data_IF_309058819965
#
_entry.id   IF_309058819965
#
_cell.length_a   1.000
_cell.length_b   1.000
_cell.length_c   1.000
_cell.angle_alpha   90.00
_cell.angle_beta   90.00
_cell.angle_gamma   90.00
#
_symmetry.space_group_name_H-M   'P 1'
#
loop_
_entity.id
_entity.type
_entity.pdbx_description
1 polymer ?
#
# COMPACT_ATOMS: atom_id res chain seq x y z
N UNK A 1 -18.49 4.11 15.73
CA UNK A 1 -18.73 4.42 14.50
C UNK A 1 -20.38 3.60 14.44
N UNK A 2 -20.52 2.37 15.05
CA UNK A 2 -21.67 1.80 15.05
C UNK A 2 -23.17 3.00 14.53
N UNK A 3 -23.28 3.94 16.01
CA UNK A 3 -24.29 4.97 15.77
C UNK A 3 -24.13 5.59 14.11
N UNK A 4 -23.20 6.13 13.90
CA UNK A 4 -22.96 6.65 12.46
C UNK A 4 -23.21 5.70 10.99
N UNK A 5 -23.25 4.31 11.41
CA UNK A 5 -23.24 3.15 9.88
C UNK A 5 -23.73 2.00 10.63
N UNK A 6 -24.98 2.36 11.11
CA UNK A 6 -25.77 1.42 11.47
C UNK A 6 -26.63 0.80 10.60
N UNK A 7 -26.41 -0.50 10.87
CA UNK A 7 -26.96 -1.61 9.74
C UNK A 7 -26.32 -2.45 8.39
N UNK A 8 -24.60 -1.74 8.62
CA UNK A 8 -23.79 -2.60 7.97
C UNK A 8 -23.52 -4.11 8.40
N UNK A 9 -23.52 -5.30 7.81
CA UNK A 9 -23.50 -6.52 7.87
C UNK A 9 -22.14 -7.19 7.91
N UNK A 10 -22.05 -7.52 9.61
CA UNK A 10 -20.60 -8.16 9.61
C UNK A 10 -20.54 -9.59 9.16
N UNK A 11 -19.38 -9.46 8.55
CA UNK A 11 -19.00 -10.48 8.12
C UNK A 11 -18.11 -11.39 9.08
N UNK A 12 -17.63 -11.10 10.00
CA UNK A 12 -16.57 -11.45 11.15
C UNK A 12 -15.12 -11.85 10.50
N UNK A 13 -14.74 -11.65 9.65
CA UNK A 13 -13.65 -12.21 8.59
C UNK A 13 -12.31 -12.24 9.74
N UNK A 14 -12.40 -11.39 10.81
CA UNK A 14 -11.05 -12.05 11.74
C UNK A 14 -11.96 -12.29 13.34
N UNK A 15 -12.97 -13.10 12.66
CA UNK A 15 -13.60 -13.30 14.66
C UNK A 15 -14.49 -12.43 15.16
N UNK A 16 -15.38 -12.22 16.38
CA UNK A 16 -15.99 -11.47 16.89
C UNK A 16 -15.63 -10.13 17.77
N UNK A 17 -14.04 -10.74 17.86
CA UNK A 17 -13.53 -9.41 18.64
C UNK A 17 -13.08 -8.37 17.98
N UNK A 18 -13.14 -8.60 16.59
CA UNK A 18 -12.68 -7.71 15.57
C UNK A 18 -13.73 -7.10 14.73
N UNK A 19 -15.06 -6.58 15.38
CA UNK A 19 -15.63 -6.27 14.61
C UNK A 19 -15.77 -5.07 13.63
N UNK A 20 -16.62 -4.95 12.32
CA UNK A 20 -16.83 -3.84 11.51
C UNK A 20 -16.41 -2.60 11.85
N UNK A 21 -17.32 -2.27 12.84
CA UNK A 21 -17.06 -0.99 13.47
C UNK A 21 -15.69 -0.53 14.30
N UNK A 22 -14.91 -1.73 14.31
CA UNK A 22 -13.80 -1.46 15.96
C UNK A 22 -12.81 -1.12 14.94
N UNK A 23 -11.73 -0.34 15.51
CA UNK A 23 -10.54 0.35 14.65
C UNK A 23 -9.77 -0.55 13.96
N UNK A 24 -10.15 -2.01 13.85
CA UNK A 24 -9.33 -2.41 12.78
C UNK A 24 -9.39 -2.76 11.24
N UNK A 25 -10.82 -2.89 11.49
CA UNK A 25 -11.90 -3.21 10.05
C UNK A 25 -12.52 -2.01 9.98
N UNK A 26 -13.14 -0.97 10.69
CA UNK A 26 -13.63 0.65 10.92
C UNK A 26 -12.63 1.76 10.59
N UNK A 27 -11.54 1.12 10.38
CA UNK A 27 -10.22 2.93 10.60
C UNK A 27 -10.76 3.50 10.22
N UNK A 28 -10.89 3.64 8.48
CA UNK A 28 -11.29 4.76 7.88
C UNK A 28 -12.79 5.18 8.00
N UNK A 29 -13.61 4.55 8.41
CA UNK A 29 -15.00 5.52 8.90
C UNK A 29 -14.71 6.41 9.56
N UNK A 30 -14.13 6.88 10.78
CA UNK A 30 -13.26 7.57 11.39
C UNK A 30 -13.26 9.23 10.63
N UNK A 31 -12.07 8.83 9.44
CA UNK A 31 -11.43 9.67 8.79
C UNK A 31 -13.14 10.30 7.65
N UNK A 32 -13.77 9.01 7.46
CA UNK A 32 -15.12 9.55 6.70
C UNK A 32 -15.80 10.47 7.50
N UNK A 33 -15.82 10.37 8.43
CA UNK A 33 -16.56 11.30 9.61
C UNK A 33 -15.91 12.63 9.84
N UNK A 34 -14.41 12.48 10.11
CA UNK A 34 -13.73 13.30 10.20
C UNK A 34 -14.09 14.86 8.72
N UNK A 35 -13.32 14.19 7.78
CA UNK A 35 -13.69 14.89 6.64
C UNK A 35 -15.31 15.52 6.46
N UNK A 36 -16.42 15.03 6.66
CA UNK A 36 -17.90 14.92 6.67
C UNK A 36 -17.93 16.24 7.67
N UNK A 37 -17.42 16.30 8.73
CA UNK A 37 -17.35 17.29 9.78
C UNK A 37 -16.48 18.58 9.48
N UNK A 38 -15.61 18.54 8.06
CA UNK A 38 -14.51 19.25 8.10
C UNK A 38 -14.25 19.24 6.32
N UNK A 39 -15.63 20.05 5.54
CA UNK A 39 -15.57 20.16 4.46
C UNK A 39 -14.70 21.27 3.59
N UNK A 40 -13.74 22.15 5.29
CA UNK A 40 -12.90 23.07 4.73
C UNK A 40 -11.53 22.71 4.04
N UNK A 41 -11.43 21.26 4.01
CA UNK A 41 -10.36 21.35 3.48
C UNK A 41 -10.73 20.10 2.25
N UNK A 42 -9.40 20.24 1.12
CA UNK A 42 -9.67 18.94 -0.25
C UNK A 42 -9.19 18.71 -0.58
N UNK A 43 -7.91 17.63 0.88
CA UNK A 43 -7.73 16.62 0.86
C UNK A 43 -6.99 15.95 2.21
N UNK A 44 -6.68 14.86 2.74
CA UNK A 44 -6.79 14.41 3.96
C UNK A 44 -5.64 13.60 3.66
N UNK A 45 -4.68 13.62 4.61
CA UNK A 45 -3.53 12.79 5.36
C UNK A 45 -4.55 11.62 5.80
N UNK A 46 -4.45 10.53 5.83
CA UNK A 46 -4.53 8.83 6.77
C UNK A 46 -3.17 8.66 6.44
N UNK A 47 -2.78 8.94 8.16
CA UNK A 47 -1.08 8.82 8.47
C UNK A 47 -0.55 7.91 9.52
N UNK A 48 0.34 6.81 9.67
CA UNK A 48 0.07 6.00 10.60
C UNK A 48 1.23 6.74 11.65
N UNK A 49 1.34 6.54 12.70
CA UNK A 49 1.73 6.98 13.53
C UNK A 49 3.32 6.38 13.87
N UNK A 50 3.74 5.13 13.39
CA UNK A 50 4.54 4.56 13.72
C UNK A 50 5.53 4.75 12.07
N UNK A 51 5.12 5.86 11.36
CA UNK A 51 5.53 5.72 10.49
C UNK A 51 6.69 7.17 10.66
N UNK A 52 8.33 6.49 10.25
CA UNK A 52 9.11 7.81 9.78
C UNK A 52 9.34 8.32 8.66
N UNK A 53 10.43 9.25 8.88
CA UNK A 53 10.88 9.75 7.37
C UNK A 53 12.17 10.82 7.52
N UNK A 54 13.37 10.62 7.06
CA UNK A 54 14.42 10.54 7.19
C UNK A 54 14.77 11.98 6.60
N UNK A 55 13.89 12.53 5.64
CA UNK A 55 13.90 13.41 4.94
C UNK A 55 13.04 14.75 5.12
N UNK A 56 12.99 16.08 4.00
CA UNK A 56 11.93 17.03 4.73
C UNK A 56 10.39 16.56 4.10
N UNK A 57 9.41 16.75 4.50
CA UNK A 57 8.24 16.38 4.55
C UNK A 57 7.61 17.60 3.80
N UNK A 58 7.90 18.61 3.63
CA UNK A 58 7.90 19.59 2.27
C UNK A 58 8.10 19.38 0.58
N UNK A 59 9.35 18.71 0.80
CA UNK A 59 10.20 18.17 -0.31
C UNK A 59 9.02 16.68 -0.59
N UNK A 60 8.77 15.82 0.16
CA UNK A 60 8.17 14.65 0.25
C UNK A 60 6.77 14.95 -0.75
N UNK A 61 5.74 15.76 -0.04
CA UNK A 61 4.36 15.66 -0.04
C UNK A 61 4.46 17.09 -1.46
N UNK A 62 5.25 17.74 -1.54
CA UNK A 62 5.15 19.16 -2.93
C UNK A 62 5.48 18.14 -4.44
N UNK A 63 6.76 16.75 -4.24
CA UNK A 63 6.85 15.95 -5.05
C UNK A 63 5.92 14.69 -5.28
N UNK A 64 5.33 14.49 -4.62
CA UNK A 64 4.42 13.53 -4.47
C UNK A 64 3.10 14.35 -5.63
N UNK A 65 2.83 15.51 -4.98
CA UNK A 65 1.67 16.27 -5.59
C UNK A 65 2.12 16.71 -6.87
N UNK A 66 3.27 16.75 -7.30
CA UNK A 66 3.67 17.42 -8.68
C UNK A 66 3.35 16.45 -9.70
N UNK A 67 4.19 14.82 -9.28
CA UNK A 67 4.48 13.65 -9.87
C UNK A 67 2.98 13.35 -10.20
N UNK A 68 2.30 12.76 -9.03
CA UNK A 68 0.79 12.72 -9.39
C UNK A 68 0.32 13.23 -10.14
N UNK A 69 0.16 14.45 -10.49
CA UNK A 69 -0.60 15.62 -10.84
C UNK A 69 -0.41 14.82 -12.39
N UNK A 70 1.04 14.76 -12.85
CA UNK A 70 1.71 14.26 -14.45
C UNK A 70 1.17 13.04 -15.09
N UNK A 71 0.62 12.56 -13.82
CA UNK A 71 0.50 10.75 -14.42
C UNK A 71 -0.92 10.77 -14.97
N UNK A 72 -1.02 10.30 -15.86
CA UNK A 72 -2.99 9.95 -16.83
C UNK A 72 -3.22 9.00 -16.36
N UNK A 73 -4.47 8.48 -16.78
CA UNK A 73 -5.32 7.74 -16.50
C UNK A 73 -5.04 6.30 -16.87
N UNK A 74 -4.85 6.53 -18.33
CA UNK A 74 -4.40 5.28 -19.14
C UNK A 74 -2.79 4.71 -18.59
N UNK A 75 -3.83 3.11 -17.92
CA UNK A 75 -2.57 2.63 -17.98
C UNK A 75 -2.62 2.87 -16.55
N UNK A 76 -3.07 3.77 -15.66
CA UNK A 76 -2.78 4.26 -14.42
C UNK A 76 -3.00 3.22 -13.30
N UNK A 77 -4.23 2.38 -13.42
CA UNK A 77 -4.47 1.41 -11.91
C UNK A 77 -3.36 -0.03 -12.80
N UNK A 78 -3.31 -0.02 -13.69
CA UNK A 78 -2.41 -1.01 -14.43
C UNK A 78 -0.31 -0.62 -13.81
N UNK A 79 -0.10 0.44 -13.86
CA UNK A 79 1.47 0.92 -13.43
C UNK A 79 0.87 0.63 -11.98
N UNK A 80 -0.07 1.13 -11.14
CA UNK A 80 -0.10 1.41 -9.38
C UNK A 80 -0.53 -0.35 -8.89
N UNK A 81 -0.71 -0.99 -9.87
CA UNK A 81 -0.91 -2.25 -9.32
C UNK A 81 0.96 -3.68 -9.35
N UNK A 82 1.79 -2.41 -9.56
CA UNK A 82 3.04 -3.42 -9.55
C UNK A 82 4.29 -2.40 -8.74
N UNK A 83 5.44 -3.34 -8.40
CA UNK A 83 6.27 -2.42 -7.77
C UNK A 83 7.11 -2.25 -8.98
N UNK A 84 7.76 -0.87 -8.98
CA UNK A 84 8.45 -0.40 -9.98
C UNK A 84 10.17 -0.42 -9.45
N UNK A 85 10.74 -1.51 -10.31
CA UNK A 85 12.36 -1.67 -10.15
C UNK A 85 13.13 -1.10 -10.80
N UNK A 86 13.86 0.15 -10.48
CA UNK A 86 14.41 0.78 -11.97
C UNK A 86 16.12 -0.33 -12.49
N UNK A 87 16.54 -0.67 -11.76
CA UNK A 87 17.35 -1.88 -12.27
C UNK A 87 16.66 -2.78 -13.40
N UNK A 88 15.23 -2.73 -13.41
CA UNK A 88 14.79 -4.00 -14.08
C UNK A 88 13.75 -3.52 -15.04
N UNK A 89 13.22 -2.19 -14.55
CA UNK A 89 12.15 -1.84 -15.56
C UNK A 89 12.80 -0.70 -16.38
N UNK A 90 14.18 -0.09 -16.14
CA UNK A 90 14.87 0.77 -16.81
C UNK A 90 14.27 2.24 -16.36
N UNK A 91 13.71 3.13 -17.72
CA UNK A 91 12.86 4.40 -16.93
C UNK A 91 11.95 4.17 -16.32
N UNK A 92 11.16 5.22 -16.23
CA UNK A 92 9.33 5.39 -15.81
C UNK A 92 9.21 5.01 -17.22
N UNK A 93 9.37 5.92 -18.20
CA UNK A 93 8.65 5.43 -19.38
C UNK A 93 8.88 3.84 -20.24
N UNK A 94 9.83 3.33 -19.89
CA UNK A 94 9.85 1.82 -20.45
C UNK A 94 9.37 1.07 -19.06
N UNK A 95 9.33 1.37 -18.09
CA UNK A 95 7.91 0.95 -17.24
C UNK A 95 6.60 1.13 -17.57
N UNK A 96 6.68 2.44 -18.15
CA UNK A 96 4.96 2.64 -18.64
C UNK A 96 4.94 1.57 -20.06
N UNK A 97 5.25 1.81 -20.77
CA UNK A 97 5.40 1.40 -21.88
C UNK A 97 5.22 -0.43 -22.03
N UNK A 98 6.29 -0.90 -20.85
CA UNK A 98 6.10 -2.57 -20.11
C UNK A 98 5.00 -2.85 -19.83
N UNK A 99 4.43 -2.28 -18.85
CA UNK A 99 2.97 -2.15 -18.68
C UNK A 99 1.86 -2.48 -19.55
N UNK A 100 2.03 -1.07 -20.19
CA UNK A 100 1.18 -1.53 -21.64
C UNK A 100 1.37 -3.23 -22.30
N UNK A 101 2.21 -3.40 -22.99
CA UNK A 101 2.32 -4.49 -23.62
C UNK A 101 2.04 -5.45 -22.53
N UNK A 102 2.45 -6.15 -21.14
CA UNK A 102 2.05 -6.87 -20.35
C UNK A 102 0.58 -6.88 -20.11
N UNK A 103 -0.19 -5.64 -20.08
CA UNK A 103 -2.07 -5.75 -20.02
C UNK A 103 -2.29 -6.16 -21.37
N UNK A 104 -1.71 -5.82 -22.47
CA UNK A 104 -2.70 -6.08 -23.85
C UNK A 104 -2.20 -7.09 -24.41
N UNK A 105 -0.87 -7.78 -24.56
CA UNK A 105 -0.67 -9.21 -24.50
C UNK A 105 -0.64 -10.08 -23.86
N UNK A 106 -0.36 -9.89 -22.27
CA UNK A 106 -0.30 -10.73 -21.34
C UNK A 106 0.70 -11.17 -21.38
N UNK A 107 1.29 -12.14 -20.11
CA UNK A 107 2.51 -12.96 -19.78
C UNK A 107 2.46 -13.64 -19.60
N UNK A 108 4.00 -14.60 -20.32
CA UNK A 108 3.81 -16.32 -19.54
C UNK A 108 3.83 -16.34 -18.23
N UNK A 109 3.01 -17.33 -17.67
CA UNK A 109 2.95 -17.42 -15.77
C UNK A 109 3.53 -18.69 -15.69
N UNK A 110 3.71 -19.31 -14.64
CA UNK A 110 3.89 -20.72 -14.35
C UNK A 110 2.79 -21.30 -14.54
N UNK A 111 1.50 -20.61 -14.05
CA UNK A 111 0.26 -21.28 -14.81
C UNK A 111 -0.02 -21.43 -16.15
N UNK A 112 0.83 -21.20 -17.18
CA UNK A 112 0.64 -21.04 -18.79
C UNK A 112 1.49 -22.35 -18.76
N UNK A 113 2.65 -22.57 -18.19
CA UNK A 113 3.24 -23.16 -18.67
C UNK A 113 2.71 -25.04 -18.00
N UNK A 114 1.90 -24.96 -17.74
CA UNK A 114 1.29 -26.16 -17.62
C UNK A 114 -0.08 -26.78 -18.36
N UNK A 115 0.00 -25.98 -18.94
CA UNK A 115 -1.10 -26.02 -20.17
C UNK A 115 -1.10 -27.37 -20.93
N UNK A 116 0.03 -27.70 -21.05
CA UNK A 116 0.73 -28.48 -22.20
C UNK A 116 1.00 -30.15 -21.82
N UNK A 117 0.13 -30.48 -20.29
CA UNK A 117 0.16 -31.82 -20.13
C UNK A 117 -0.85 -32.60 -20.30
N UNK A 118 -0.33 -33.88 -21.18
CA UNK A 118 -1.84 -34.77 -22.07
C UNK A 118 -2.33 -35.19 -20.86
N UNK A 119 -3.96 -34.50 -20.62
CA UNK A 119 -5.07 -34.90 -19.80
C UNK A 119 -5.36 -33.88 -19.12
N UNK A 120 -4.81 -32.51 -18.95
CA UNK A 120 -4.98 -31.04 -18.53
C UNK A 120 -6.18 -30.57 -19.26
N UNK A 121 -7.25 -30.22 -18.79
CA UNK A 121 -8.14 -28.80 -19.72
C UNK A 121 -7.69 -28.25 -20.44
N UNK A 122 -7.68 -28.09 -21.54
CA UNK A 122 -6.92 -27.04 -22.86
C UNK A 122 -7.19 -25.62 -22.25
N UNK A 123 -6.25 -25.38 -21.26
CA UNK A 123 -6.62 -23.58 -21.94
C UNK A 123 -5.89 -23.10 -22.77
N UNK A 124 -5.90 -22.00 -23.20
CA UNK A 124 -5.02 -21.31 -24.68
C UNK A 124 -3.71 -21.37 -24.04
N UNK A 125 -2.73 -21.64 -25.52
CA UNK A 125 -1.53 -21.66 -25.05
C UNK A 125 -0.57 -20.13 -25.38
N UNK A 126 -1.68 -19.24 -25.74
CA UNK A 126 -0.92 -17.98 -25.89
C UNK A 126 -1.32 -17.08 -24.44
N UNK A 127 -0.37 -16.27 -23.67
CA UNK A 127 -0.61 -15.13 -22.40
C UNK A 127 -2.22 -14.57 -22.93
N UNK A 128 -3.01 -14.31 -22.07
CA UNK A 128 -4.15 -13.53 -22.07
C UNK A 128 -4.20 -12.58 -21.60
N UNK A 129 -4.09 -11.11 -22.27
CA UNK A 129 -3.99 -9.48 -22.08
C UNK A 129 -5.28 -9.61 -21.35
N UNK A 130 -5.23 -8.95 -20.67
CA UNK A 130 -7.05 -8.29 -19.50
C UNK A 130 -6.93 -7.22 -19.93
N UNK A 131 -8.29 -6.75 -19.61
CA UNK A 131 -8.83 -5.18 -20.00
C UNK A 131 -8.18 -4.30 -19.32
N UNK A 132 -8.45 -3.09 -19.80
CA UNK A 132 -7.29 -1.79 -19.31
C UNK A 132 -8.27 -1.27 -18.61
N UNK A 133 -8.21 -0.75 -17.18
CA UNK A 133 -9.38 -0.22 -16.53
C UNK A 133 -9.30 1.28 -17.24
N UNK A 134 -10.32 1.62 -17.52
CA UNK A 134 -10.33 3.00 -18.19
C UNK A 134 -12.13 3.34 -17.71
N UNK A 135 -12.00 4.28 -16.63
CA UNK A 135 -13.04 4.60 -16.22
C UNK A 135 -13.83 3.74 -15.11
N UNK A 136 -15.04 4.41 -14.74
CA UNK A 136 -15.67 3.47 -13.27
C UNK A 136 -15.87 1.83 -13.61
N UNK A 137 -14.94 1.08 -12.56
CA UNK A 137 -15.70 -0.85 -12.95
C UNK A 137 -16.25 -0.71 -11.63
N UNK A 138 -17.47 -0.41 -12.05
CA UNK A 138 -18.57 -1.35 -10.87
C UNK A 138 -19.26 -2.27 -10.88
N UNK A 139 -19.70 -3.03 -9.39
CA UNK A 139 -20.11 -3.65 -9.19
C UNK A 139 -21.48 -4.32 -10.20
N UNK A 140 -21.74 -5.49 -11.19
CA UNK A 140 -22.35 -6.07 -11.59
C UNK A 140 -24.02 -5.61 -11.48
N UNK A 141 -24.48 -5.68 -10.17
CA UNK A 141 -26.01 -5.44 -9.84
C UNK A 141 -26.09 -3.75 -9.73
N UNK A 142 -27.37 -3.98 -10.81
CA UNK A 142 -27.29 -1.81 -10.47
C UNK A 142 -27.54 -1.37 -9.86
N UNK A 143 -28.22 -2.35 -8.90
CA UNK A 143 -28.70 -1.93 -7.48
C UNK A 143 -27.80 -1.65 -6.63
N UNK A 144 -26.31 -1.58 -6.70
CA UNK A 144 -24.95 -1.47 -5.58
C UNK A 144 -24.85 -0.36 -6.52
N UNK A 145 -25.35 0.20 -7.66
CA UNK A 145 -24.56 1.65 -8.04
C UNK A 145 -25.35 2.64 -7.41
N UNK A 146 -24.68 3.76 -6.65
CA UNK A 146 -24.67 5.02 -5.81
C UNK A 146 -24.64 6.33 -6.62
N UNK A 147 -24.81 6.76 -6.72
CA UNK A 147 -24.40 8.34 -7.11
C UNK A 147 -23.66 8.67 -8.66
N UNK A 148 -23.86 7.94 -9.30
CA UNK A 148 -22.62 7.58 -10.41
C UNK A 148 -22.44 8.82 -11.33
N UNK A 149 -23.69 9.81 -10.91
CA UNK A 149 -23.94 10.82 -12.62
C UNK A 149 -22.75 11.73 -12.92
N UNK A 150 -22.32 11.60 -11.91
CA UNK A 150 -21.18 12.65 -11.47
C UNK A 150 -19.74 12.12 -11.53
N UNK A 151 -19.63 10.79 -11.68
CA UNK A 151 -18.31 9.82 -12.02
C UNK A 151 -17.70 10.60 -13.10
N UNK A 152 -16.11 10.47 -13.29
CA UNK A 152 -15.70 10.84 -14.26
C UNK A 152 -15.42 10.43 -15.35
N UNK A 153 -16.27 10.69 -16.76
CA UNK A 153 -16.44 9.75 -17.97
C UNK A 153 -14.56 10.49 -18.85
N UNK A 154 -14.37 8.91 -19.42
CA UNK A 154 -12.91 9.23 -20.21
C UNK A 154 -13.52 10.22 -21.41
N UNK A 155 -12.71 11.13 -22.01
CA UNK A 155 -12.67 12.00 -22.87
C UNK A 155 -13.00 11.48 -24.36
N UNK A 156 -12.12 9.86 -24.80
CA UNK A 156 -11.76 9.44 -25.74
C UNK A 156 -12.22 7.98 -25.15
N UNK A 157 -11.97 7.13 -26.12
CA UNK A 157 -11.48 5.91 -26.50
C UNK A 157 -10.49 5.72 -25.89
N UNK A 158 -10.00 4.01 -25.10
CA UNK A 158 -8.92 3.90 -24.43
C UNK A 158 -7.76 4.10 -25.73
N UNK A 159 -8.05 3.18 -26.76
CA UNK A 159 -6.98 3.23 -28.04
C UNK A 159 -6.65 4.87 -28.53
N UNK A 160 -7.76 5.81 -28.53
CA UNK A 160 -7.64 6.93 -29.20
C UNK A 160 -6.80 7.66 -28.22
N UNK A 161 -6.78 8.06 -26.50
CA UNK A 161 -6.09 8.75 -26.04
C UNK A 161 -5.06 8.41 -25.86
N UNK A 162 -3.89 9.96 -26.46
CA UNK A 162 -2.76 10.26 -25.78
C UNK A 162 -1.84 10.33 -25.01
N UNK A 163 -2.63 9.23 -23.87
CA UNK A 163 -1.83 10.12 -22.24
C UNK A 163 -2.53 11.14 -21.88
N UNK A 164 -3.54 11.80 -22.59
CA UNK A 164 -4.17 13.07 -21.79
C UNK A 164 -5.09 13.11 -20.80
N UNK A 165 -6.30 12.12 -20.60
CA UNK A 165 -7.32 12.34 -19.56
C UNK A 165 -6.57 12.25 -18.25
N UNK A 166 -6.86 13.19 -17.39
CA UNK A 166 -6.32 13.06 -16.11
C UNK A 166 -4.89 13.53 -16.09
N UNK A 167 -4.13 14.34 -16.44
CA UNK A 167 -2.81 15.38 -16.92
C UNK A 167 -3.38 16.83 -16.13
N UNK A 168 -2.38 16.76 -15.15
CA UNK A 168 -2.87 17.89 -14.38
C UNK A 168 -4.09 17.92 -13.22
N UNK A 169 -5.02 16.83 -13.65
CA UNK A 169 -5.88 17.02 -12.53
C UNK A 169 -5.03 16.24 -11.08
N UNK A 170 -5.34 16.11 -9.44
CA UNK A 170 -5.26 16.05 -8.63
C UNK A 170 -5.55 14.16 -8.20
N UNK A 171 -5.03 13.62 -7.88
CA UNK A 171 -4.89 12.42 -7.53
C UNK A 171 -6.03 12.29 -6.02
N UNK A 172 -7.54 11.52 -6.33
CA UNK A 172 -8.64 11.41 -5.47
C UNK A 172 -7.65 10.39 -4.20
N UNK A 173 -6.87 9.87 -4.45
CA UNK A 173 -6.20 8.67 -3.85
C UNK A 173 -4.71 8.52 -3.79
N UNK A 174 -3.97 8.90 -3.02
CA UNK A 174 -2.58 8.42 -3.39
C UNK A 174 -2.25 7.87 -2.44
N UNK A 175 -1.26 6.43 -2.28
CA UNK A 175 -0.75 5.46 -1.52
C UNK A 175 0.86 5.23 -1.67
N UNK A 176 1.31 4.44 -0.47
CA UNK A 176 2.42 4.29 -0.89
C UNK A 176 2.78 2.63 -0.84
N UNK A 177 2.14 1.77 -1.12
CA UNK A 177 2.17 0.59 -1.56
C UNK A 177 0.91 0.08 -3.21
N UNK A 178 1.38 -0.81 -3.78
CA UNK A 178 0.71 -1.21 -5.35
C UNK A 178 -0.88 -1.16 -4.67
N UNK A 179 -1.38 -0.08 -6.00
CA UNK A 179 -3.16 -0.86 -5.82
C UNK A 179 -3.21 -2.34 -6.29
N UNK A 180 -3.19 -3.34 -5.80
CA UNK A 180 -3.04 -4.74 -5.62
C UNK A 180 -4.60 -4.90 -5.98
N UNK A 181 -5.07 -6.13 -6.93
CA UNK A 181 -6.18 -7.41 -7.28
C UNK A 181 -6.04 -8.15 -6.06
N UNK A 182 -7.15 -7.97 -4.99
CA UNK A 182 -6.84 -9.16 -3.86
C UNK A 182 -7.92 -10.05 -4.71
N UNK A 183 -8.52 -10.43 -5.66
CA UNK A 183 -8.48 -11.84 -6.14
C UNK A 183 -7.88 -12.61 -6.24
N UNK A 184 -8.16 -13.71 -6.26
CA UNK A 184 -7.26 -14.79 -6.19
C UNK A 184 -6.03 -15.00 -5.75
N UNK A 185 -5.71 -14.14 -4.57
CA UNK A 185 -4.86 -13.82 -3.76
C UNK A 185 -5.19 -14.54 -2.53
N UNK A 186 -3.94 -14.93 -1.59
CA UNK A 186 -3.85 -15.86 -0.49
C UNK A 186 -3.77 -14.55 0.62
N UNK A 187 -4.14 -13.35 0.33
CA UNK A 187 -4.38 -12.54 1.81
C UNK A 187 -5.63 -12.88 2.48
N UNK A 188 -5.12 -13.02 3.34
CA UNK A 188 -6.69 -13.01 4.48
C UNK A 188 -7.67 -12.41 4.15
N UNK A 189 -7.90 -11.13 4.49
CA UNK A 189 -8.74 -9.76 4.33
C UNK A 189 -9.44 -9.44 2.93
N UNK A 190 -9.10 -10.92 1.48
CA UNK A 190 -9.40 -10.38 0.26
C UNK A 190 -11.08 -10.01 0.39
N UNK A 191 -11.61 -11.05 0.99
CA UNK A 191 -13.32 -11.12 1.20
C UNK A 191 -13.97 -10.09 1.87
N UNK A 192 -13.05 -9.60 3.03
CA UNK A 192 -13.38 -8.72 4.15
C UNK A 192 -14.11 -7.76 3.39
N UNK A 193 -15.39 -7.51 2.46
CA UNK A 193 -16.23 -6.66 1.86
C UNK A 193 -17.53 -6.82 2.43
N UNK A 194 -18.65 -6.13 2.44
CA UNK A 194 -20.05 -6.30 2.69
C UNK A 194 -21.03 -5.50 2.29
N UNK A 195 -22.42 -5.63 2.22
CA UNK A 195 -23.43 -4.30 1.37
C UNK A 195 -23.57 -4.56 -0.03
N UNK A 196 -22.91 -5.62 -0.76
CA UNK A 196 -23.18 -5.55 -2.07
C UNK A 196 -23.68 -6.82 -2.11
N UNK A 197 -24.65 -6.88 -3.34
CA UNK A 197 -25.22 -8.14 -4.13
C UNK A 197 -24.05 -8.94 -5.19
N UNK A 198 -23.57 -10.19 -4.43
CA UNK A 198 -22.64 -10.89 -4.77
C UNK A 198 -23.36 -12.34 -5.43
N UNK A 199 -24.15 -12.39 -5.68
CA UNK A 199 -25.05 -13.48 -6.80
C UNK A 199 -24.11 -13.68 -7.74
N UNK A 200 -23.83 -12.24 -8.57
CA UNK A 200 -23.12 -12.91 -10.00
C UNK A 200 -21.89 -12.85 -9.67
N UNK A 201 -21.19 -12.98 -8.21
CA UNK A 201 -19.74 -13.10 -8.08
C UNK A 201 -19.29 -12.06 -7.17
N UNK A 202 -17.83 -11.66 -7.07
CA UNK A 202 -17.33 -11.12 -6.45
C UNK A 202 -16.89 -9.64 -7.21
N UNK A 203 -17.50 -8.55 -6.36
CA UNK A 203 -17.32 -7.10 -6.58
C UNK A 203 -15.51 -6.60 -7.69
N UNK A 204 -15.19 -5.61 -8.55
CA UNK A 204 -14.47 -5.36 -8.87
C UNK A 204 -13.94 -4.38 -7.33
N UNK A 205 -12.19 -4.85 -6.89
CA UNK A 205 -11.85 -4.45 -5.87
C UNK A 205 -10.63 -3.95 -5.83
N UNK A 206 -9.74 -3.36 -5.44
CA UNK A 206 -8.46 -2.23 -5.21
C UNK A 206 -8.09 -1.94 -3.13
N UNK A 207 -6.93 -3.28 -3.16
CA UNK A 207 -6.49 -2.49 -1.91
C UNK A 207 -5.12 -2.58 -1.90
N UNK A 208 -4.62 -1.76 -0.86
CA UNK A 208 -2.95 -1.39 -0.66
C UNK A 208 -2.65 -1.32 1.02
N UNK A 209 -1.79 -2.44 1.31
CA UNK A 209 -1.79 -2.67 2.60
C UNK A 209 -0.79 -1.68 3.01
N UNK A 210 -0.70 -1.24 4.64
CA UNK A 210 -0.53 -0.28 4.91
C UNK A 210 -1.64 0.97 4.54
N UNK A 211 -2.03 1.56 5.93
CA UNK A 211 -3.34 2.30 5.40
C UNK A 211 -2.82 3.63 5.95
N UNK A 212 -1.68 3.87 4.84
CA UNK A 212 -1.53 5.38 4.83
C UNK A 212 -1.57 5.84 3.43
N UNK A 213 -2.24 6.91 3.61
CA UNK A 213 -2.68 7.40 2.23
C UNK A 213 -3.33 8.75 2.24
N UNK A 214 -3.31 9.42 0.81
CA UNK A 214 -3.72 11.05 0.85
C UNK A 214 -5.29 10.66 0.03
N UNK A 215 -6.02 11.36 0.51
CA UNK A 215 -7.57 11.07 -0.33
C UNK A 215 -8.21 12.41 -0.53
N UNK A 216 -8.77 12.64 -1.54
CA UNK A 216 -9.39 13.56 -1.67
C UNK A 216 -11.56 14.45 -0.73
N UNK A 217 -11.39 15.31 -0.75
CA UNK A 217 -12.44 15.73 -0.24
C UNK A 217 -13.94 14.87 -0.88
N UNK A 218 -13.88 14.92 -2.01
CA UNK A 218 -15.29 13.68 -3.19
C UNK A 218 -14.85 12.18 -2.81
N UNK A 219 -13.62 12.05 -2.92
CA UNK A 219 -13.58 10.17 -2.48
C UNK A 219 -14.43 10.10 -0.92
N UNK A 220 -13.78 10.83 0.30
CA UNK A 220 -14.38 10.39 1.41
C UNK A 220 -15.99 11.09 1.71
N UNK A 221 -16.18 11.87 1.00
CA UNK A 221 -18.05 11.84 1.25
C UNK A 221 -18.21 10.90 0.31
N UNK A 222 -18.00 10.29 -1.10
CA UNK A 222 -18.61 9.42 -1.74
C UNK A 222 -18.54 8.14 -0.59
N UNK A 223 -17.21 7.90 -0.34
CA UNK A 223 -17.32 6.59 0.49
C UNK A 223 -17.95 6.87 2.02
N UNK A 224 -18.38 8.09 2.77
CA UNK A 224 -19.11 8.13 3.71
C UNK A 224 -20.42 7.93 3.30
N UNK A 225 -21.11 8.38 2.30
CA UNK A 225 -22.84 8.39 1.66
C UNK A 225 -22.91 7.02 1.56
N UNK A 226 -21.61 5.95 0.74
CA UNK A 226 -21.99 5.10 0.06
C UNK A 226 -22.08 4.25 1.06
N UNK A 227 -21.57 3.98 2.37
CA UNK A 227 -21.09 2.94 3.78
C UNK A 227 -22.79 3.42 4.61
N UNK A 228 -23.21 4.87 4.55
CA UNK A 228 -24.10 5.24 5.04
C UNK A 228 -25.77 4.79 4.63
N UNK A 229 -25.53 5.34 3.28
CA UNK A 229 -26.97 4.99 2.33
C UNK A 229 -26.52 3.40 1.78
N UNK A 230 -25.99 2.32 1.66
CA UNK A 230 -25.45 1.45 0.61
C UNK A 230 -25.05 0.33 1.79
N UNK A 231 -24.58 1.10 2.80
CA UNK A 231 -24.00 -0.13 4.00
C UNK A 231 -22.74 -0.96 3.35
N UNK A 232 -22.20 -0.45 1.97
CA UNK A 232 -21.28 -0.65 1.10
C UNK A 232 -19.70 -0.39 1.74
N UNK A 233 -18.97 -1.57 2.34
CA UNK A 233 -17.98 -1.06 2.94
C UNK A 233 -16.77 -2.73 2.59
N UNK A 234 -15.80 -2.35 2.96
CA UNK A 234 -14.40 -3.16 2.70
C UNK A 234 -13.42 -3.02 3.88
N UNK A 235 -12.92 -3.72 4.10
CA UNK A 235 -11.72 -3.47 5.08
C UNK A 235 -10.58 -1.86 4.75
N UNK A 236 -9.95 -1.34 5.57
CA UNK A 236 -9.56 -0.17 6.42
C UNK A 236 -8.52 -0.05 5.06
N UNK A 237 -8.01 -1.35 4.38
CA UNK A 237 -6.76 -1.55 3.32
C UNK A 237 -7.02 -1.10 1.90
N UNK A 238 -8.84 -1.23 1.91
CA UNK A 238 -9.46 -2.06 0.55
C UNK A 238 -10.49 -0.86 0.42
N UNK A 239 -11.32 -0.64 1.83
CA UNK A 239 -11.95 0.70 1.02
C UNK A 239 -11.77 1.47 0.42
N UNK A 240 -10.86 2.52 0.46
CA UNK A 240 -10.80 3.81 -0.15
C UNK A 240 -10.28 3.27 -1.74
N UNK A 241 -9.38 2.55 -1.62
CA UNK A 241 -9.02 2.04 -3.45
C UNK A 241 -10.28 1.11 -4.10
N UNK A 242 -11.25 0.31 -3.61
CA UNK A 242 -11.99 -0.12 -4.02
C UNK A 242 -13.34 1.55 -4.41
N UNK A 243 -13.31 1.99 -3.45
CA UNK A 243 -14.42 3.43 -3.94
C UNK A 243 -13.90 3.84 -5.15
N UNK A 244 -12.97 4.21 -4.90
CA UNK A 244 -11.82 5.21 -5.93
C UNK A 244 -12.10 4.50 -7.36
N UNK A 245 -11.90 3.01 -7.58
CA UNK A 245 -12.64 2.06 -8.73
C UNK A 245 -14.15 2.34 -8.88
N UNK A 246 -15.06 2.18 -8.37
CA UNK A 246 -16.32 1.93 -8.49
C UNK A 246 -16.83 2.73 -8.84
N UNK A 247 -15.91 4.42 -8.58
CA UNK A 247 -16.17 5.64 -9.29
C UNK A 247 -15.26 6.06 -10.57
N UNK A 248 -14.32 5.72 -10.34
CA UNK A 248 -13.65 6.12 -11.67
C UNK A 248 -12.78 7.48 -11.42
N UNK A 249 -12.69 7.37 -10.11
CA UNK A 249 -11.37 8.61 -9.03
C UNK A 249 -9.81 8.12 -9.81
N UNK A 250 -9.15 9.11 -9.41
CA UNK A 250 -7.67 8.75 -10.32
C UNK A 250 -7.00 8.70 -8.81
N UNK A 251 -6.73 7.31 -8.57
CA UNK A 251 -6.27 6.59 -7.71
C UNK A 251 -4.67 6.39 -8.27
N UNK A 252 -3.96 6.46 -7.22
CA UNK A 252 -2.13 6.15 -7.69
C UNK A 252 -1.58 5.45 -6.64
N UNK A 253 -0.62 4.80 -6.65
CA UNK A 253 0.11 4.49 -5.91
C UNK A 253 1.98 5.03 -6.12
N UNK A 254 2.18 5.86 -5.72
CA UNK A 254 3.56 6.67 -5.67
C UNK A 254 4.65 5.59 -5.11
N UNK A 255 5.45 5.73 -6.22
CA UNK A 255 7.17 4.43 -6.30
C UNK A 255 8.15 5.05 -5.53
N UNK A 256 7.71 5.34 -4.07
CA UNK A 256 9.00 5.75 -3.28
C UNK A 256 10.01 5.32 -3.36
N UNK A 257 11.41 5.52 -2.84
CA UNK A 257 12.47 4.57 -2.74
C UNK A 257 12.01 3.70 -1.38
N UNK A 258 12.27 2.60 -2.01
CA UNK A 258 12.22 1.40 -0.66
C UNK A 258 13.71 1.21 -0.50
N UNK A 259 14.65 0.37 0.18
CA UNK A 259 15.74 -0.29 0.66
C UNK A 259 15.18 -1.20 1.11
N UNK A 260 16.57 -1.95 0.77
CA UNK A 260 16.78 -3.60 1.32
C UNK A 260 17.83 -3.86 2.17
N UNK A 261 17.41 -4.59 2.93
CA UNK A 261 18.24 -5.03 4.29
C UNK A 261 19.71 -5.92 3.62
N UNK A 262 19.11 -6.61 1.91
CA UNK A 262 20.44 -7.47 1.23
C UNK A 262 20.28 -7.22 0.47
N UNK A 263 21.31 -7.86 -0.48
CA UNK A 263 21.41 -7.69 -1.88
C UNK A 263 20.47 -8.94 -2.84
N UNK A 264 19.72 -8.38 -3.47
CA UNK A 264 18.88 -9.70 -3.82
C UNK A 264 19.36 -9.35 -5.31
N UNK A 265 19.62 -10.57 -6.10
CA UNK A 265 19.35 -10.50 -7.52
C UNK A 265 18.03 -9.50 -8.01
N UNK A 266 18.38 -8.66 -8.53
CA UNK A 266 17.51 -7.80 -9.27
C UNK A 266 16.23 -8.28 -9.98
N UNK A 267 16.22 -9.43 -10.96
CA UNK A 267 15.54 -9.88 -11.57
C UNK A 267 14.72 -10.86 -11.10
N UNK A 268 15.02 -11.62 -10.00
CA UNK A 268 14.36 -12.38 -8.81
C UNK A 268 13.68 -11.70 -8.15
N UNK A 269 14.36 -10.22 -7.18
CA UNK A 269 13.31 -9.35 -6.89
C UNK A 269 12.17 -9.31 -7.71
N UNK A 270 12.04 -8.44 -8.79
CA UNK A 270 11.08 -8.35 -9.48
C UNK A 270 10.05 -9.29 -9.76
N UNK A 271 10.61 -10.72 -9.99
CA UNK A 271 9.73 -11.68 -10.15
C UNK A 271 8.75 -11.76 -9.23
N UNK A 272 9.45 -11.58 -8.00
CA UNK A 272 8.81 -12.27 -6.77
C UNK A 272 7.96 -10.83 -6.50
N UNK A 273 7.97 -9.61 -6.58
CA UNK A 273 7.34 -8.28 -6.03
C UNK A 273 6.26 -8.18 -6.81
N UNK A 274 6.79 -8.64 -8.09
CA UNK A 274 5.39 -8.25 -9.15
C UNK A 274 4.90 -9.64 -9.84
N UNK A 275 4.70 -10.73 -9.42
CA UNK A 275 4.48 -12.53 -9.45
C UNK A 275 2.83 -12.42 -9.71
N UNK A 276 2.05 -11.21 -9.71
CA UNK A 276 0.60 -11.67 -9.88
C UNK A 276 0.57 -11.24 -11.42
N UNK A 277 -0.66 -11.68 -11.40
CA UNK A 277 -1.52 -11.28 -12.91
C UNK A 277 -0.79 -10.63 -13.93
N UNK A 278 -0.29 -11.31 -14.91
CA UNK A 278 0.31 -10.42 -16.02
C UNK A 278 1.52 -9.54 -15.26
N UNK A 279 1.84 -10.18 -14.82
CA UNK A 279 3.23 -8.60 -14.04
C UNK A 279 3.06 -8.23 -12.48
N UNK A 280 1.62 -8.00 -12.61
CA UNK A 280 0.69 -7.40 -11.31
C UNK A 280 1.51 -7.91 -9.95
N UNK A 281 1.08 -6.97 -9.12
CA UNK A 281 1.45 -7.55 -7.89
C UNK A 281 0.69 -8.57 -6.85
N UNK A 282 -0.62 -8.28 -7.58
CA UNK A 282 -1.81 -8.73 -6.83
C UNK A 282 -2.32 -10.12 -8.29
N UNK A 283 -4.27 -10.27 -8.36
CA UNK A 283 -4.66 -11.28 -9.15
C UNK A 283 -4.18 -13.04 -9.39
N UNK A 284 -3.12 -13.20 -8.27
CA UNK A 284 -2.71 -14.41 -8.42
C UNK A 284 -2.41 -15.31 -7.22
N UNK A 285 -2.52 -16.19 -6.72
CA UNK A 285 -1.73 -17.02 -5.45
C UNK A 285 -0.58 -16.88 -5.72
N UNK A 286 0.32 -16.77 -6.48
CA UNK A 286 1.69 -16.05 -6.23
C UNK A 286 1.97 -14.87 -6.03
N UNK A 287 0.86 -13.52 -5.73
CA UNK A 287 0.95 -12.65 -4.88
C UNK A 287 2.00 -12.58 -3.95
N UNK A 288 2.56 -11.29 -3.59
CA UNK A 288 3.83 -10.72 -2.33
C UNK A 288 2.46 -11.08 -1.17
N UNK A 289 1.11 -10.54 -1.44
CA UNK A 289 0.78 -9.88 -0.71
C UNK A 289 -0.65 -11.29 -0.14
N UNK A 290 0.09 -11.39 1.31
CA UNK A 290 -1.11 -12.73 1.91
C UNK A 290 0.30 -13.96 2.35
N UNK A 291 0.18 -15.51 1.80
CA UNK A 291 1.25 -16.10 2.40
C UNK A 291 2.82 -16.10 2.17
N UNK A 292 2.79 -14.67 1.20
CA UNK A 292 4.72 -14.28 0.59
C UNK A 292 4.81 -13.21 1.12
N UNK A 293 4.36 -12.69 2.05
CA UNK A 293 4.94 -11.31 2.70
C UNK A 293 5.94 -11.06 3.56
N UNK A 294 6.45 -12.68 4.03
CA UNK A 294 7.51 -12.81 4.19
C UNK A 294 8.82 -12.27 3.39
N UNK A 295 8.76 -12.04 2.12
CA UNK A 295 9.33 -11.57 1.35
C UNK A 295 10.00 -9.70 1.64
N UNK A 296 8.72 -8.96 1.80
CA UNK A 296 8.85 -7.76 2.30
C UNK A 296 9.57 -7.24 3.55
N UNK A 297 9.80 -7.97 4.50
CA UNK A 297 10.19 -7.90 6.02
C UNK A 297 12.01 -7.15 6.10
N UNK A 298 12.48 -7.92 4.67
CA UNK A 298 13.75 -7.03 4.57
C UNK A 298 13.56 -5.30 3.90
N UNK A 299 12.54 -4.99 4.02
CA UNK A 299 12.11 -3.53 3.33
C UNK A 299 11.68 -2.51 4.20
N UNK A 300 12.64 -1.37 4.01
CA UNK A 300 12.18 -0.01 4.90
C UNK A 300 10.26 0.44 4.94
N UNK A 301 9.90 -0.60 3.94
CA UNK A 301 8.56 -0.46 3.99
C UNK A 301 7.52 -1.39 4.03
N UNK A 302 6.61 -1.72 4.93
CA UNK A 302 5.93 -2.47 5.20
C UNK A 302 5.03 -2.80 6.22
N UNK A 303 4.13 -3.18 6.71
CA UNK A 303 3.52 -2.93 7.94
C UNK A 303 4.37 -4.21 9.01
N UNK A 304 4.80 -4.86 8.45
CA UNK A 304 5.68 -6.25 9.30
C UNK A 304 6.96 -6.24 8.93
N UNK A 305 7.75 -5.05 8.68
CA UNK A 305 9.17 -5.26 7.91
C UNK A 305 9.66 -5.26 9.24
N UNK A 306 10.72 -6.06 9.65
CA UNK A 306 12.07 -6.30 10.46
C UNK A 306 13.21 -5.15 10.16
N UNK A 307 13.56 -4.52 9.08
CA UNK A 307 14.22 -3.88 8.28
C UNK A 307 14.25 -2.75 9.07
N UNK A 308 13.20 -1.88 8.66
CA UNK A 308 12.80 -0.53 9.07
C UNK A 308 13.18 -0.33 10.93
N UNK A 309 12.40 -0.99 11.96
CA UNK A 309 12.70 -0.65 12.94
C UNK A 309 14.32 -0.76 13.33
N UNK A 310 15.04 -1.59 12.67
CA UNK A 310 16.15 -1.58 13.03
C UNK A 310 17.57 -0.53 12.76
N UNK A 311 16.94 -0.46 11.46
CA UNK A 311 17.39 1.24 10.53
C UNK A 311 17.30 2.06 11.00
N UNK A 312 16.10 2.43 11.95
CA UNK A 312 15.41 3.47 12.35
C UNK A 312 16.66 3.47 13.48
N UNK A 313 16.72 2.51 14.74
CA UNK A 313 17.50 2.58 15.64
C UNK A 313 19.22 2.86 15.59
N UNK A 314 19.72 2.47 14.29
CA UNK A 314 21.00 2.69 14.17
C UNK A 314 21.11 3.77 13.88
N UNK A 315 20.37 4.89 12.89
CA UNK A 315 19.90 5.50 12.77
C UNK A 315 19.97 6.85 13.76
N UNK A 316 19.58 6.53 14.61
CA UNK A 316 19.62 6.88 16.55
C UNK A 316 20.78 6.81 17.04
N UNK A 317 21.75 6.67 16.46
CA UNK A 317 23.10 5.83 17.27
C UNK A 317 22.65 4.71 17.84
N UNK A 318 22.10 4.35 18.26
CA UNK A 318 21.27 2.89 19.37
C UNK A 318 22.41 1.80 18.68
N UNK A 319 22.62 0.60 19.79
CA UNK A 319 23.23 -0.58 19.48
C UNK A 319 21.98 -1.42 19.48
N UNK A 320 21.93 -2.11 18.03
CA UNK A 320 21.18 -3.14 17.21
C UNK A 320 21.92 -4.65 17.09
N UNK A 321 21.56 -5.85 17.69
CA UNK A 321 22.32 -7.10 17.55
C UNK A 321 23.20 -7.04 18.08
N UNK A 322 23.58 -6.43 19.13
CA UNK A 322 25.29 -5.70 19.43
C UNK A 322 26.10 -4.62 18.28
N UNK A 323 25.46 -4.42 17.07
CA UNK A 323 26.12 -3.68 16.52
C UNK A 323 25.86 -2.36 16.36
N UNK A 324 26.61 -1.60 15.85
CA UNK A 324 26.78 0.14 16.30
C UNK A 324 26.87 0.70 17.28
N UNK A 325 26.66 2.04 17.30
CA UNK A 325 26.32 2.19 18.81
C UNK A 325 27.41 3.59 19.00
N UNK A 326 27.21 3.90 20.04
CA UNK A 326 27.96 5.77 20.16
C UNK A 326 29.49 5.34 19.88
N UNK A 327 29.93 4.21 20.89
CA UNK A 327 31.37 3.49 20.58
C UNK A 327 32.24 2.95 19.38
N UNK A 328 31.04 2.66 18.45
CA UNK A 328 31.33 2.08 17.03
C UNK A 328 31.42 3.90 16.27
N UNK A 329 30.15 4.68 16.55
CA UNK A 329 30.10 5.97 15.58
C UNK A 329 31.74 6.58 16.39
N UNK A 330 32.38 6.52 17.35
CA UNK A 330 33.64 7.69 18.07
C UNK A 330 34.54 7.20 18.01
N UNK A 331 35.05 5.78 18.33
CA UNK A 331 36.19 5.04 18.25
C UNK A 331 36.76 4.71 17.12
N UNK A 332 38.04 4.53 16.99
CA UNK A 332 38.68 3.64 15.55
C UNK A 332 39.42 2.66 16.57
N UNK A 333 39.21 1.74 15.60
CA UNK A 333 40.08 0.08 16.38
C UNK A 333 41.02 0.32 15.00
N UNK A 334 42.00 0.40 15.36
CA UNK A 334 42.84 0.12 14.41
C UNK A 334 43.75 -1.43 14.12
N UNK A 335 43.02 -2.34 14.90
CA UNK A 335 42.88 -3.73 14.39
C UNK A 335 41.82 -4.28 13.65
N UNK A 336 40.62 -3.71 12.76
CA UNK A 336 39.67 -4.03 12.08
C UNK A 336 39.88 -3.19 10.99
N UNK A 337 39.75 -3.42 9.86
CA UNK A 337 40.35 -3.86 8.40
C UNK A 337 38.65 -4.12 7.40
N UNK A 338 37.90 -5.15 7.89
CA UNK A 338 36.93 -5.94 7.63
C UNK A 338 35.52 -5.49 6.74
N UNK A 339 34.41 -6.38 6.44
CA UNK A 339 33.64 -5.89 6.27
C UNK A 339 32.17 -6.36 7.41
N UNK A 340 31.35 -4.88 6.86
CA UNK A 340 30.14 -5.51 8.05
C UNK A 340 30.26 -4.58 9.33
N UNK A 341 29.70 -3.81 10.31
CA UNK A 341 29.71 -3.38 11.36
C UNK A 341 30.99 -3.65 12.05
N UNK A 342 30.66 -5.00 12.69
CA UNK A 342 31.87 -5.60 13.40
C UNK A 342 33.45 -5.87 13.13
N UNK A 343 33.42 -5.64 11.82
CA UNK A 343 34.29 -6.02 11.05
C UNK A 343 35.29 -4.45 10.66
N UNK A 344 34.91 -3.21 10.43
CA UNK A 344 34.93 -2.04 10.27
C UNK A 344 35.89 -1.40 11.40
N UNK A 345 36.46 -0.22 11.47
CA UNK A 345 37.52 0.34 12.14
C UNK A 345 36.39 1.23 13.34
N UNK A 346 35.01 1.58 12.96
CA UNK A 346 34.65 2.31 13.18
C UNK A 346 35.56 4.13 13.67
N UNK A 347 34.78 4.82 13.99
CA UNK A 347 35.00 6.15 14.36
C UNK A 347 34.86 7.25 13.37
N UNK A 348 33.78 6.71 12.20
CA UNK A 348 33.53 7.67 11.45
C UNK A 348 32.11 8.33 11.09
N UNK A 349 31.53 8.49 13.13
CA UNK A 349 30.87 9.03 13.20
C UNK A 349 29.40 8.46 12.87
N UNK A 350 28.33 9.02 13.05
CA UNK A 350 26.92 8.65 12.36
C UNK A 350 26.30 8.03 11.55
N UNK A 351 25.89 6.97 11.07
CA UNK A 351 25.66 6.91 9.63
C UNK A 351 24.75 8.11 9.17
N UNK A 352 24.45 8.20 7.51
CA UNK A 352 23.90 8.84 7.30
C UNK A 352 22.71 8.20 6.32
N UNK A 353 21.54 8.90 6.17
CA UNK A 353 20.49 8.31 5.66
C UNK A 353 19.98 9.35 3.90
N UNK A 354 19.68 8.81 3.13
CA UNK A 354 19.17 9.17 2.22
C UNK A 354 17.51 9.75 2.41
N UNK A 355 16.79 10.82 2.12
CA UNK A 355 15.21 10.48 2.62
C UNK A 355 14.54 9.23 2.09
N UNK A 356 13.80 9.01 2.75
CA UNK A 356 13.17 7.68 3.00
C UNK A 356 12.16 7.31 3.67
N UNK A 357 11.22 6.68 3.68
CA UNK A 357 10.28 6.15 4.56
C UNK A 357 10.65 4.87 5.03
N UNK A 358 10.41 5.08 6.38
CA UNK A 358 10.75 3.77 7.24
C UNK A 358 9.02 3.51 8.23
N UNK A 359 8.74 2.41 7.63
CA UNK A 359 7.75 1.63 8.31
C UNK A 359 7.78 0.68 8.28
N UNK A 360 7.79 -0.44 9.86
CA UNK A 360 6.95 0.22 10.91
C UNK A 360 8.66 0.61 11.98
N UNK A 361 8.23 1.87 12.84
CA UNK A 361 9.00 2.04 14.00
C UNK A 361 8.10 2.46 15.20
N UNK A 362 8.62 1.03 15.76
CA UNK A 362 7.72 1.31 17.57
C UNK A 362 9.06 1.07 18.79
N UNK A 363 8.25 1.21 19.89
CA UNK A 363 9.29 1.00 21.19
C UNK A 363 10.43 1.29 21.01
N UNK A 364 10.84 2.87 20.57
CA UNK A 364 11.97 3.82 20.57
C UNK A 364 12.33 4.10 21.67
N UNK A 365 13.02 3.89 22.72
CA UNK A 365 13.35 4.13 23.84
C UNK A 365 15.05 5.13 23.58
N UNK A 366 14.90 5.82 24.19
CA UNK A 366 15.93 6.94 23.80
C UNK A 366 16.97 7.03 25.44
N UNK A 367 18.17 6.24 25.45
CA UNK A 367 18.63 7.10 26.34
C UNK A 367 18.74 8.62 27.20
N UNK A 368 18.19 8.90 28.24
CA UNK A 368 18.12 10.17 28.83
C UNK A 368 19.60 10.46 29.67
N UNK A 369 20.52 11.38 29.12
CA UNK A 369 21.60 11.69 30.47
C UNK A 369 20.36 12.33 31.68
N UNK A 370 20.42 12.04 32.92
CA UNK A 370 20.34 12.07 33.80
C UNK A 370 18.83 12.21 34.59
N UNK A 371 18.19 11.13 33.92
CA UNK A 371 16.83 11.21 34.69
C UNK A 371 16.50 9.49 35.58
N UNK A 372 17.22 9.60 36.90
CA UNK A 372 16.40 8.81 37.62
C UNK A 372 14.86 9.35 37.58
N UNK A 373 14.24 8.67 36.86
CA UNK A 373 12.87 8.68 37.37
C UNK A 373 12.84 7.49 38.05
N UNK A 374 12.67 8.19 39.46
CA UNK A 374 11.93 7.04 40.44
C UNK A 374 10.63 6.35 40.10
N UNK A 375 10.45 5.35 39.72
CA UNK A 375 9.03 4.48 39.51
C UNK A 375 8.05 5.32 40.84
N UNK A 376 7.51 6.25 40.21
CA UNK A 376 6.32 6.55 41.02
C UNK A 376 5.32 6.01 40.83
N UNK A 377 5.18 4.91 42.23
CA UNK A 377 4.19 3.68 42.47
C UNK A 377 2.49 4.73 41.62
N UNK A 378 2.17 4.42 40.99
CA UNK A 378 0.85 4.65 40.61
C UNK A 378 0.41 3.48 41.27
N UNK A 379 -1.08 3.84 42.45
CA UNK A 379 -1.59 3.09 43.25
C UNK A 379 -2.48 2.37 42.56
N UNK A 380 -2.90 1.38 42.44
CA UNK A 380 -4.05 0.69 41.72
C UNK A 380 -5.09 0.88 42.21
N UNK A 381 -6.16 1.03 41.40
CA UNK A 381 -7.33 1.41 42.11
C UNK A 381 -8.21 0.29 42.72
N UNK A 382 -8.34 0.56 43.72
CA UNK A 382 -9.36 -0.16 44.62
C UNK A 382 -10.93 -0.57 44.09
N UNK A 383 -11.06 -1.54 43.06
CA UNK A 383 -12.11 -2.09 42.50
C UNK A 383 -13.86 -1.65 43.40
N UNK A 384 -13.34 -1.66 44.97
CA UNK A 384 -14.82 -1.38 45.46
C UNK A 384 -14.61 -0.34 46.71
N UNK A 385 -13.85 0.70 45.77
CA UNK A 385 -14.15 2.26 46.54
C UNK A 385 -15.31 2.97 45.91
#
# INVERSE_FOLDING_TARGET
>A
MLMLYQGIFDTFARGSDLPIHGSYRGLQMAMQHFAQQHQEYDYFWHWEIDIRYTGHYYNLFSQIDSWTKKQPRKGLWERSGRFYIPSVHGSWEDFKQMVRVQTEMGTKSPEDIWSGIPGAKKMPATPKGEKPIWGPERPLDLTDWFEVENDPVPINTYEKDKYQWGVGEDADLITFNPLFDPESTSWLLAEDYTGYNITGGAIPRRAAIVTSSRMSKRLLNTMHRETAFKKHHAFSEMWAPTAALHHGYKAVYVPHPMYVDREWPTAYLSGVMNAGRNGATGGSKNSVFGEKEHNLLGMTWYYNAGFAPNLWRRWLGLKVNNEGGEEFETVVDEGRDGKGVNGMRGGEGRMCLPPMLIHPVKDVELPVEGSTVEKEEIPESDPNA
#
